data_IF_610563843344
#
_entry.id   IF_610563843344
#
_cell.length_a   1.000
_cell.length_b   1.000
_cell.length_c   1.000
_cell.angle_alpha   90.00
_cell.angle_beta   90.00
_cell.angle_gamma   90.00
#
_symmetry.space_group_name_H-M   'P 1'
#
loop_
_entity.id
_entity.type
_entity.pdbx_description
1 polymer ?
#
# COMPACT_ATOMS: atom_id res chain seq x y z
N UNK A 1 26.99 -25.45 -7.48
CA UNK A 1 27.95 -24.75 -6.74
C UNK A 1 28.32 -23.74 -7.87
N UNK A 2 27.38 -22.71 -7.38
CA UNK A 2 28.01 -21.61 -8.05
C UNK A 2 28.30 -20.58 -6.48
N UNK A 3 29.84 -20.90 -6.82
CA UNK A 3 30.43 -20.05 -6.12
C UNK A 3 30.44 -18.41 -6.87
N UNK A 4 29.59 -17.11 -5.86
CA UNK A 4 29.71 -15.90 -6.51
C UNK A 4 29.13 -15.38 -5.34
N UNK A 5 30.52 -14.65 -4.74
CA UNK A 5 30.74 -13.08 -4.23
C UNK A 5 30.06 -11.49 -4.83
N UNK A 6 28.75 -11.86 -5.10
CA UNK A 6 27.96 -11.26 -5.95
C UNK A 6 26.59 -10.50 -5.12
N UNK A 7 26.61 -9.37 -5.52
CA UNK A 7 24.81 -9.09 -5.00
C UNK A 7 23.69 -9.72 -5.67
N UNK A 8 22.69 -10.40 -4.80
CA UNK A 8 21.58 -11.02 -5.72
C UNK A 8 20.87 -10.40 -6.45
N UNK A 9 19.80 -9.77 -7.52
CA UNK A 9 19.12 -9.11 -8.15
C UNK A 9 17.86 -9.64 -8.51
N UNK A 10 16.62 -8.81 -7.47
CA UNK A 10 15.69 -9.59 -7.63
C UNK A 10 14.60 -8.98 -8.86
N UNK A 11 14.21 -9.32 -9.80
CA UNK A 11 13.73 -8.32 -10.69
C UNK A 11 11.67 -8.45 -10.12
N UNK A 12 11.23 -7.43 -10.51
CA UNK A 12 9.76 -7.32 -10.15
C UNK A 12 8.66 -8.31 -10.52
N UNK A 13 9.18 -8.94 -11.68
CA UNK A 13 8.18 -10.43 -12.02
C UNK A 13 8.88 -11.38 -11.31
N UNK A 14 9.89 -12.13 -10.19
CA UNK A 14 10.00 -12.85 -9.36
C UNK A 14 9.31 -12.30 -8.42
N UNK A 15 9.54 -10.68 -8.70
CA UNK A 15 8.42 -10.22 -6.43
C UNK A 15 7.13 -10.88 -6.70
N UNK A 16 6.40 -10.87 -7.38
CA UNK A 16 5.08 -11.21 -7.84
C UNK A 16 5.05 -13.13 -7.35
N UNK A 17 6.14 -13.20 -7.44
CA UNK A 17 5.67 -15.23 -7.01
C UNK A 17 5.98 -14.76 -5.57
N UNK A 18 7.06 -14.02 -5.00
CA UNK A 18 7.41 -14.10 -3.65
C UNK A 18 6.89 -13.79 -2.73
N UNK A 19 6.37 -12.42 -2.99
CA UNK A 19 5.05 -12.01 -1.56
C UNK A 19 3.62 -12.42 -2.39
N UNK A 20 2.83 -13.21 -1.48
CA UNK A 20 1.44 -13.06 -1.53
C UNK A 20 0.67 -12.09 -1.05
N UNK A 21 -0.79 -11.58 -0.34
CA UNK A 21 -1.11 -10.81 0.20
C UNK A 21 -1.26 -11.47 1.67
N UNK A 22 -1.70 -12.28 1.57
CA UNK A 22 -1.82 -13.17 3.30
C UNK A 22 0.06 -13.14 3.75
N UNK A 23 1.14 -13.31 2.56
CA UNK A 23 2.44 -12.88 3.43
C UNK A 23 2.10 -11.39 3.90
N UNK A 24 2.13 -10.29 3.20
CA UNK A 24 2.10 -8.84 3.39
C UNK A 24 1.66 -8.58 4.48
N UNK A 25 0.50 -8.87 4.93
CA UNK A 25 -0.61 -8.56 5.85
C UNK A 25 0.22 -9.54 7.05
N UNK A 26 0.96 -11.10 7.23
CA UNK A 26 1.28 -11.37 8.49
C UNK A 26 2.59 -10.95 8.62
N UNK A 27 3.01 -10.41 7.66
CA UNK A 27 4.78 -9.91 7.87
C UNK A 27 4.74 -7.93 8.75
N UNK A 28 3.65 -7.81 7.78
CA UNK A 28 3.64 -6.33 8.31
C UNK A 28 2.96 -6.41 9.87
N UNK A 29 2.61 -7.50 10.71
CA UNK A 29 1.78 -8.06 11.76
C UNK A 29 3.33 -8.09 12.52
N UNK A 30 4.21 -8.97 12.14
CA UNK A 30 5.03 -9.44 12.95
C UNK A 30 6.49 -8.22 12.95
N UNK A 31 6.28 -7.07 11.84
CA UNK A 31 7.24 -6.38 12.35
C UNK A 31 6.46 -4.92 12.87
N UNK A 32 5.25 -5.42 13.18
CA UNK A 32 4.52 -4.42 14.15
C UNK A 32 5.06 -4.48 15.39
N UNK A 33 5.02 -5.78 15.68
CA UNK A 33 5.44 -6.56 16.76
C UNK A 33 6.81 -6.61 17.17
N UNK A 34 7.77 -6.39 16.10
CA UNK A 34 9.40 -6.74 16.29
C UNK A 34 9.10 -4.82 17.10
N UNK A 35 8.35 -3.57 16.55
CA UNK A 35 8.54 -2.42 16.66
C UNK A 35 8.10 -1.70 17.98
N UNK A 36 6.90 -2.93 18.64
CA UNK A 36 6.68 -2.51 19.86
C UNK A 36 7.44 -3.67 21.04
N UNK A 37 8.37 -4.28 20.61
CA UNK A 37 9.50 -4.67 21.36
C UNK A 37 10.45 -4.28 21.27
N UNK A 38 10.46 -2.87 21.19
CA UNK A 38 12.20 -2.10 20.17
C UNK A 38 13.37 -2.75 19.74
N UNK A 39 12.72 -3.96 18.73
CA UNK A 39 13.63 -4.78 18.27
C UNK A 39 14.00 -4.06 16.46
N UNK A 40 13.41 -2.90 16.02
CA UNK A 40 13.91 -2.28 15.08
C UNK A 40 14.32 -0.94 15.57
N UNK A 41 15.78 -0.66 14.57
CA UNK A 41 16.37 0.52 14.67
C UNK A 41 15.72 0.99 13.67
N UNK A 42 15.16 2.51 13.89
CA UNK A 42 15.51 3.47 12.58
C UNK A 42 16.38 4.01 12.33
N UNK A 43 16.29 4.76 11.28
CA UNK A 43 17.36 5.51 10.11
C UNK A 43 17.04 7.35 11.24
N UNK A 44 17.88 8.09 11.35
CA UNK A 44 17.73 9.21 11.63
C UNK A 44 18.48 10.05 10.51
N UNK A 45 18.00 10.88 10.01
CA UNK A 45 15.95 10.91 9.70
C UNK A 45 15.83 9.78 9.04
N UNK A 46 14.24 9.39 9.69
CA UNK A 46 13.41 8.88 8.92
C UNK A 46 13.14 8.38 7.84
N UNK A 47 13.77 9.39 6.78
CA UNK A 47 13.36 9.47 5.57
C UNK A 47 14.46 10.96 4.92
N UNK A 48 15.44 10.42 4.23
CA UNK A 48 16.27 11.70 3.47
C UNK A 48 15.27 11.85 2.13
N UNK A 49 15.44 13.28 1.70
CA UNK A 49 14.77 13.09 -0.10
C UNK A 49 15.52 14.54 -0.19
N UNK A 50 15.61 14.12 -1.79
CA UNK A 50 15.91 15.47 -2.43
C UNK A 50 15.17 15.38 -3.84
N UNK A 51 14.16 16.51 -3.59
CA UNK A 51 13.02 17.36 -4.06
C UNK A 51 13.81 17.84 -5.68
N UNK A 52 13.88 17.47 -6.71
CA UNK A 52 14.24 17.87 -7.97
C UNK A 52 13.22 18.18 -8.87
N UNK A 53 12.59 19.73 -7.97
CA UNK A 53 11.00 19.78 -8.62
C UNK A 53 11.84 20.84 -9.89
N UNK A 54 12.80 21.75 -10.13
CA UNK A 54 12.77 22.59 -11.07
C UNK A 54 13.98 22.06 -12.04
N UNK A 55 12.05 22.05 -13.18
CA UNK A 55 12.99 21.21 -14.29
C UNK A 55 12.84 20.07 -14.81
N UNK A 56 13.07 19.60 -13.44
CA UNK A 56 13.22 17.55 -13.68
C UNK A 56 11.81 16.83 -12.83
N UNK A 57 11.38 17.78 -12.38
CA UNK A 57 9.67 17.12 -11.98
C UNK A 57 9.76 15.85 -11.07
N UNK A 58 11.14 15.40 -10.39
CA UNK A 58 11.51 14.29 -9.50
C UNK A 58 11.75 14.39 -8.36
N UNK A 59 11.33 13.03 -7.56
CA UNK A 59 11.08 13.40 -5.98
C UNK A 59 11.77 12.09 -5.51
N UNK A 60 13.32 12.25 -4.70
CA UNK A 60 13.95 10.72 -4.34
C UNK A 60 13.56 10.75 -2.93
N UNK A 61 13.89 9.82 -2.66
CA UNK A 61 13.51 9.44 -0.78
C UNK A 61 13.92 8.06 -0.45
N UNK A 62 14.91 8.10 0.39
CA UNK A 62 15.52 7.07 0.82
C UNK A 62 15.55 6.95 2.28
N UNK A 63 15.25 5.55 2.57
CA UNK A 63 15.05 5.07 4.05
C UNK A 63 15.78 3.78 4.53
N UNK A 64 15.87 3.77 5.89
CA UNK A 64 16.57 2.84 6.29
C UNK A 64 15.96 2.21 7.73
N UNK A 65 16.43 0.68 7.85
CA UNK A 65 16.24 0.55 8.98
C UNK A 65 17.14 -0.75 8.96
N UNK A 66 17.08 -1.27 10.50
CA UNK A 66 17.60 -2.35 11.16
C UNK A 66 16.09 -3.44 11.34
N UNK A 67 16.04 -4.66 11.27
CA UNK A 67 15.06 -5.50 12.10
C UNK A 67 16.11 -6.12 12.90
N UNK A 68 16.00 -6.38 14.43
CA UNK A 68 16.91 -7.26 15.30
C UNK A 68 17.06 -8.90 14.98
N UNK A 69 14.96 -9.04 15.24
CA UNK A 69 14.91 -10.08 15.03
C UNK A 69 14.69 -11.16 13.92
N UNK A 70 14.86 -10.42 12.68
CA UNK A 70 15.24 -11.35 11.36
C UNK A 70 16.85 -10.42 11.35
N UNK A 71 17.88 -10.60 11.36
CA UNK A 71 18.91 -9.54 11.36
C UNK A 71 19.23 -9.23 10.08
N UNK A 72 18.56 -7.95 9.66
CA UNK A 72 18.57 -7.15 8.16
C UNK A 72 19.26 -5.92 8.07
N UNK A 73 19.61 -5.27 7.27
CA UNK A 73 19.72 -3.99 7.12
C UNK A 73 18.84 -3.67 5.90
N UNK A 74 18.16 -3.01 5.89
CA UNK A 74 17.39 -2.67 4.23
C UNK A 74 17.75 -1.06 4.42
N UNK A 75 17.98 -0.80 2.86
CA UNK A 75 18.09 0.44 2.10
C UNK A 75 17.41 0.50 1.27
N UNK A 76 15.69 1.65 1.26
CA UNK A 76 14.94 1.56 0.48
C UNK A 76 15.19 2.77 -0.09
N UNK A 77 15.35 2.77 -1.88
CA UNK A 77 15.51 4.12 -2.54
C UNK A 77 14.46 3.87 -3.80
N UNK A 78 13.53 4.82 -3.93
CA UNK A 78 12.90 5.02 -4.66
C UNK A 78 12.17 6.80 -4.84
N UNK A 79 12.20 6.94 -6.41
CA UNK A 79 11.32 7.80 -7.27
C UNK A 79 10.20 8.29 -7.30
N UNK A 80 9.56 9.22 -7.51
CA UNK A 80 8.65 9.37 -8.54
C UNK A 80 8.58 10.57 -9.21
N UNK A 81 8.03 10.51 -10.73
CA UNK A 81 7.84 12.10 -11.54
C UNK A 81 6.74 12.38 -11.42
N UNK A 82 6.37 13.63 -11.12
CA UNK A 82 5.43 14.50 -10.81
C UNK A 82 5.19 16.15 -11.48
N UNK A 83 4.78 15.89 -12.83
CA UNK A 83 4.44 17.70 -13.11
C UNK A 83 3.01 18.17 -13.36
N UNK A 84 2.44 17.83 -12.28
CA UNK A 84 0.74 18.10 -12.28
C UNK A 84 -0.10 17.84 -13.19
N UNK A 85 0.48 17.20 -14.65
CA UNK A 85 -0.11 16.55 -15.67
C UNK A 85 0.27 14.55 -15.73
N UNK A 86 1.71 14.77 -15.57
CA UNK A 86 2.40 12.37 -15.46
C UNK A 86 2.64 13.09 -14.11
N UNK A 87 2.05 11.67 -13.77
CA UNK A 87 2.52 11.41 -12.31
C UNK A 87 3.03 9.86 -12.54
N UNK A 88 4.01 9.55 -11.67
CA UNK A 88 4.36 7.45 -11.87
C UNK A 88 3.80 7.24 -10.36
N UNK A 89 3.74 7.81 -9.50
CA UNK A 89 3.42 7.44 -7.96
C UNK A 89 2.42 6.19 -8.50
N UNK A 90 3.48 4.18 -7.82
CA UNK A 90 2.02 3.59 -8.14
C UNK A 90 2.68 2.83 -9.33
N UNK A 91 3.03 3.63 -10.57
CA UNK A 91 3.18 2.75 -11.69
C UNK A 91 4.47 2.21 -11.56
N UNK A 92 5.22 1.44 -12.77
CA UNK A 92 6.64 0.77 -12.95
C UNK A 92 7.57 1.62 -13.56
N UNK A 93 7.36 2.67 -14.39
CA UNK A 93 7.76 4.22 -14.81
C UNK A 93 8.80 4.77 -13.84
N UNK A 94 8.94 4.35 -12.93
CA UNK A 94 9.90 4.75 -11.79
C UNK A 94 11.28 4.38 -11.14
N UNK A 95 11.83 4.68 -10.26
CA UNK A 95 13.27 3.50 -9.95
C UNK A 95 12.46 3.55 -8.62
N UNK A 96 12.48 2.38 -7.71
CA UNK A 96 11.75 1.37 -6.48
C UNK A 96 12.84 0.64 -6.38
N UNK A 97 13.74 0.65 -5.57
CA UNK A 97 14.88 -0.99 -4.89
C UNK A 97 14.88 -0.85 -3.64
N UNK A 98 15.12 -1.93 -3.11
CA UNK A 98 15.40 -1.97 -1.62
C UNK A 98 16.79 -3.02 -1.74
N UNK A 99 18.17 -2.13 -0.78
CA UNK A 99 19.33 -2.98 -0.49
C UNK A 99 18.91 -3.80 0.09
N UNK A 100 19.60 -4.75 0.56
CA UNK A 100 19.30 -5.96 1.76
C UNK A 100 20.95 -6.11 2.07
N UNK A 101 21.65 -6.37 3.39
CA UNK A 101 22.44 -6.21 3.58
C UNK A 101 22.46 -6.95 4.94
N UNK A 102 23.84 -8.05 5.43
CA UNK A 102 23.76 -8.74 6.58
C UNK A 102 24.15 -7.38 7.71
N UNK A 103 23.55 -7.34 8.68
CA UNK A 103 24.55 -6.62 9.89
C UNK A 103 25.47 -6.78 10.38
N UNK A 104 25.83 -8.00 10.26
CA UNK A 104 26.63 -8.56 10.90
C UNK A 104 27.91 -8.62 10.35
N UNK A 105 28.61 -8.29 9.29
CA UNK A 105 29.48 -8.28 8.14
C UNK A 105 29.40 -7.15 7.26
N UNK A 106 28.07 -6.38 7.01
CA UNK A 106 27.98 -5.38 6.19
C UNK A 106 28.16 -5.79 4.59
N UNK A 107 27.82 -7.24 4.53
CA UNK A 107 28.05 -7.91 3.33
C UNK A 107 26.96 -7.60 2.45
N UNK A 108 26.72 -7.43 1.17
CA UNK A 108 25.28 -7.07 0.06
C UNK A 108 24.89 -8.43 -0.22
N UNK A 109 23.46 -8.48 -0.17
CA UNK A 109 22.81 -9.78 -0.42
C UNK A 109 22.07 -9.50 -1.10
N UNK A 110 21.02 -8.50 -1.35
CA UNK A 110 20.79 -8.07 -2.74
C UNK A 110 19.89 -6.80 -2.88
N UNK A 111 19.96 -7.06 -4.34
CA UNK A 111 18.70 -5.64 -4.52
C UNK A 111 17.09 -6.06 -4.92
N UNK A 112 16.45 -5.64 -4.44
CA UNK A 112 15.17 -6.26 -4.71
C UNK A 112 14.46 -5.13 -5.72
N UNK A 113 13.89 -4.97 -6.32
CA UNK A 113 12.51 -4.24 -6.91
C UNK A 113 10.99 -3.96 -6.18
N UNK A 114 10.93 -2.84 -5.72
CA UNK A 114 9.98 -2.40 -4.71
C UNK A 114 8.65 -2.58 -5.09
N UNK A 115 8.42 -2.64 -6.51
CA UNK A 115 7.25 -1.88 -7.28
C UNK A 115 6.46 -2.95 -6.94
N UNK A 116 6.45 -3.88 -6.41
CA UNK A 116 5.00 -4.82 -5.94
C UNK A 116 5.03 -4.80 -4.34
N UNK A 117 6.41 -4.44 -3.61
CA UNK A 117 6.49 -5.03 -2.13
C UNK A 117 5.72 -3.71 -2.08
N UNK A 118 6.24 -2.73 -2.46
CA UNK A 118 5.21 -0.87 -2.12
C UNK A 118 3.96 -1.36 -2.14
N UNK A 119 3.17 -1.66 -3.37
CA UNK A 119 1.93 -1.12 -3.23
C UNK A 119 1.75 -2.18 -2.30
N UNK A 120 1.61 -3.50 -2.36
CA UNK A 120 1.20 -4.15 -1.13
C UNK A 120 1.35 -4.41 0.27
N UNK A 121 2.38 -4.09 0.64
CA UNK A 121 3.07 -3.79 2.00
C UNK A 121 2.61 -2.59 2.83
N UNK A 122 2.18 -1.44 1.71
CA UNK A 122 1.26 -0.35 2.08
C UNK A 122 0.13 -0.80 2.32
N UNK A 123 -0.37 -0.97 1.93
CA UNK A 123 -2.22 -1.44 1.57
C UNK A 123 -1.93 -2.24 3.17
N UNK A 124 -1.15 -3.56 3.06
CA UNK A 124 -1.31 -4.26 4.15
C UNK A 124 -0.99 -3.75 5.35
N UNK A 125 -0.30 -2.88 5.60
CA UNK A 125 0.32 -2.42 6.81
C UNK A 125 -1.05 -1.27 7.16
N UNK A 126 -1.47 -0.71 6.56
CA UNK A 126 -2.96 0.51 6.58
C UNK A 126 -4.24 -0.23 7.30
N UNK A 127 -4.70 -1.32 6.26
CA UNK A 127 -5.63 -2.50 6.18
C UNK A 127 -5.63 -3.62 7.50
N UNK A 128 -4.52 -3.99 7.76
CA UNK A 128 -4.11 -5.01 8.78
C UNK A 128 -4.73 -4.43 9.95
N UNK A 129 -4.23 -3.31 10.06
CA UNK A 129 -4.85 -2.57 12.04
C UNK A 129 -6.81 -3.22 12.30
N UNK A 130 -7.54 -3.60 11.32
CA UNK A 130 -8.89 -3.94 11.00
C UNK A 130 -9.09 -4.87 11.35
N UNK A 131 -7.97 -5.88 11.23
CA UNK A 131 -8.13 -7.50 12.26
C UNK A 131 -8.04 -6.90 13.62
N UNK A 132 -7.92 -6.27 14.33
CA UNK A 132 -7.69 -5.82 15.41
C UNK A 132 -8.40 -4.53 16.13
N UNK A 133 -9.20 -3.94 15.25
CA UNK A 133 -9.85 -2.96 15.88
C UNK A 133 -11.14 -2.75 14.88
N UNK A 134 -10.92 -2.83 13.84
CA UNK A 134 -12.38 -3.23 12.86
C UNK A 134 -13.10 -3.52 13.29
N UNK A 135 -15.00 -3.68 12.59
CA UNK A 135 -15.92 -3.66 13.16
C UNK A 135 -15.73 -5.73 12.98
N UNK A 136 -16.71 -6.28 13.67
CA UNK A 136 -16.63 -8.03 13.52
C UNK A 136 -16.72 -8.59 12.29
N UNK A 137 -17.74 -7.87 11.73
CA UNK A 137 -18.19 -8.73 10.37
C UNK A 137 -18.80 -7.93 9.76
N UNK A 138 -18.27 -6.60 9.43
CA UNK A 138 -18.47 -5.50 8.12
C UNK A 138 -18.82 -6.40 7.29
N UNK A 139 -20.35 -5.59 6.50
CA UNK A 139 -21.32 -6.26 5.54
C UNK A 139 -20.55 -5.61 3.82
N UNK A 140 -20.33 -4.24 4.20
CA UNK A 140 -20.21 -3.12 3.21
C UNK A 140 -18.92 -2.65 3.17
N UNK A 141 -18.12 -2.54 2.13
CA UNK A 141 -16.67 -1.92 2.20
C UNK A 141 -17.09 -0.41 0.93
N UNK A 142 -16.49 0.26 1.28
CA UNK A 142 -16.33 1.79 0.37
C UNK A 142 -15.08 2.02 0.17
N UNK A 143 -14.88 1.84 -0.84
CA UNK A 143 -13.63 2.91 -1.75
C UNK A 143 -13.40 3.52 -2.27
N UNK A 144 -12.96 4.90 -1.78
CA UNK A 144 -12.79 6.33 -2.42
C UNK A 144 -11.81 6.19 -3.41
N UNK A 145 -11.03 6.26 -4.14
CA UNK A 145 -10.20 6.30 -5.38
C UNK A 145 -10.08 4.36 -5.57
N UNK A 146 -9.97 4.03 -6.77
CA UNK A 146 -9.18 2.53 -7.27
C UNK A 146 -8.20 2.59 -8.09
N UNK A 147 -7.60 3.63 -7.85
CA UNK A 147 -5.44 3.36 -8.08
C UNK A 147 -5.19 2.02 -7.28
N UNK A 148 -4.01 2.09 -7.24
CA UNK A 148 -3.35 1.36 -6.82
C UNK A 148 -3.06 1.08 -5.22
N UNK A 149 -3.30 2.22 -4.79
CA UNK A 149 -3.63 1.67 -2.71
C UNK A 149 -4.62 0.81 -2.76
N UNK A 150 -6.00 1.83 -3.47
CA UNK A 150 -6.91 1.22 -3.15
C UNK A 150 -7.80 0.09 -3.69
N UNK A 151 -7.25 -0.62 -4.96
CA UNK A 151 -7.19 -1.67 -5.21
C UNK A 151 -6.29 -2.50 -4.44
N UNK A 152 -4.93 -2.37 -4.30
CA UNK A 152 -4.73 -3.34 -2.62
C UNK A 152 -5.32 -3.40 -1.64
N UNK A 153 -6.10 -2.26 -1.14
CA UNK A 153 -6.47 -2.41 0.24
C UNK A 153 -7.91 -3.61 -0.56
N UNK A 154 -8.20 -3.34 -1.39
CA UNK A 154 -9.48 -3.99 -1.58
C UNK A 154 -8.99 -5.66 -1.38
N UNK A 155 -7.44 -5.85 -1.86
CA UNK A 155 -7.14 -7.23 -1.94
C UNK A 155 -6.65 -7.63 -0.24
N UNK A 156 -6.28 -6.96 0.61
CA UNK A 156 -6.42 -6.94 1.53
C UNK A 156 -7.53 -7.17 2.91
N UNK A 157 -8.60 -6.48 2.36
CA UNK A 157 -9.51 -6.40 2.92
C UNK A 157 -10.43 -7.54 2.79
N UNK A 158 -10.61 -8.10 1.71
CA UNK A 158 -11.17 -9.41 1.27
C UNK A 158 -10.53 -10.64 1.62
N UNK A 159 -9.09 -10.93 2.15
CA UNK A 159 -8.38 -11.55 2.41
C UNK A 159 -8.85 -12.00 4.07
N UNK A 160 -9.41 -10.90 4.48
CA UNK A 160 -9.15 -10.40 6.17
C UNK A 160 -11.53 -10.89 6.44
N UNK A 161 -11.66 -10.70 5.61
CA UNK A 161 -13.47 -10.42 5.51
C UNK A 161 -14.12 -11.05 4.43
N UNK A 162 -15.50 -10.92 4.40
CA UNK A 162 -16.03 -11.39 3.55
C UNK A 162 -17.37 -10.19 3.32
N UNK A 163 -17.26 -9.40 2.50
CA UNK A 163 -18.25 -8.62 2.21
C UNK A 163 -19.68 -9.32 1.26
N UNK A 164 -21.04 -8.33 1.66
CA UNK A 164 -22.17 -8.68 1.21
C UNK A 164 -21.95 -7.69 -0.12
N UNK A 165 -21.50 -6.43 -0.15
CA UNK A 165 -21.46 -5.34 -1.05
C UNK A 165 -19.81 -4.49 -1.08
N UNK A 166 -19.47 -4.10 -2.11
CA UNK A 166 -18.64 -3.03 -2.24
C UNK A 166 -18.68 -1.95 -3.29
N UNK A 167 -18.66 -0.71 -2.31
CA UNK A 167 -18.82 0.43 -2.84
C UNK A 167 -17.55 1.14 -3.82
N UNK A 168 -17.72 1.52 -5.19
CA UNK A 168 -16.11 2.26 -4.96
C UNK A 168 -16.88 3.75 -5.74
N UNK A 169 -15.86 4.44 -6.03
CA UNK A 169 -15.56 5.82 -7.17
C UNK A 169 -14.14 6.16 -7.53
N UNK A 170 -14.60 7.01 -8.52
CA UNK A 170 -13.02 7.44 -8.84
C UNK A 170 -13.75 8.44 -10.02
N UNK A 171 -12.78 9.64 -10.05
CA UNK A 171 -12.98 10.74 -10.80
C UNK A 171 -13.56 10.66 -12.29
N UNK A 172 -12.70 9.04 -12.67
CA UNK A 172 -13.59 9.32 -14.26
C UNK A 172 -14.81 8.08 -14.21
N UNK A 173 -15.99 8.42 -14.62
CA UNK A 173 -17.10 7.06 -14.61
C UNK A 173 -16.69 5.99 -15.34
N UNK A 174 -15.97 5.88 -16.78
CA UNK A 174 -15.61 5.02 -17.23
C UNK A 174 -14.58 3.60 -16.23
N UNK A 175 -13.86 4.37 -15.88
CA UNK A 175 -12.82 3.91 -14.78
C UNK A 175 -13.34 3.06 -13.93
N UNK A 176 -14.31 3.76 -13.07
CA UNK A 176 -15.06 2.87 -11.73
C UNK A 176 -16.20 2.15 -12.44
N UNK A 177 -16.74 2.06 -13.49
CA UNK A 177 -17.86 1.07 -14.02
C UNK A 177 -17.02 -0.13 -14.47
N UNK A 178 -15.50 -0.06 -15.23
CA UNK A 178 -14.61 -1.25 -15.74
C UNK A 178 -14.14 -1.76 -14.45
N UNK A 179 -13.39 -1.23 -13.71
CA UNK A 179 -12.99 -1.84 -12.47
C UNK A 179 -14.33 -2.33 -11.53
N UNK A 180 -16.08 -2.05 -11.12
CA UNK A 180 -16.78 -2.62 -10.71
C UNK A 180 -17.07 -3.72 -11.94
N UNK A 181 -17.27 -3.81 -12.28
CA UNK A 181 -17.67 -5.22 -13.53
C UNK A 181 -16.38 -6.14 -13.46
N UNK A 182 -14.76 -5.62 -13.40
CA UNK A 182 -14.31 -6.81 -13.29
C UNK A 182 -13.79 -6.95 -11.68
N UNK A 183 -14.08 -6.42 -10.91
CA UNK A 183 -14.05 -7.03 -9.39
C UNK A 183 -15.50 -7.98 -8.91
N UNK A 184 -16.46 -7.61 -9.61
CA UNK A 184 -17.99 -8.32 -9.20
C UNK A 184 -17.51 -9.90 -9.88
N UNK A 185 -16.77 -9.75 -11.04
CA UNK A 185 -16.88 -10.92 -11.55
C UNK A 185 -15.62 -11.84 -10.88
N UNK A 186 -14.50 -11.31 -10.42
CA UNK A 186 -13.43 -12.41 -9.90
C UNK A 186 -13.97 -12.19 -8.59
N UNK A 187 -14.94 -11.84 -7.44
CA UNK A 187 -15.33 -11.77 -6.11
C UNK A 187 -16.26 -12.48 -6.17
N UNK A 188 -17.12 -12.89 -7.01
CA UNK A 188 -18.78 -12.89 -6.81
C UNK A 188 -19.51 -12.69 -6.05
N UNK A 189 -19.33 -11.35 -5.71
CA UNK A 189 -20.15 -10.41 -5.27
C UNK A 189 -20.53 -9.24 -5.44
N UNK A 190 -21.41 -8.20 -5.20
CA UNK A 190 -21.60 -7.07 -5.96
C UNK A 190 -20.29 -6.03 -5.25
N UNK A 191 -19.81 -5.25 -6.87
CA UNK A 191 -19.10 -4.07 -7.06
C UNK A 191 -19.78 -3.19 -7.00
N UNK A 192 -20.15 -1.52 -6.74
CA UNK A 192 -21.47 -0.80 -7.07
C UNK A 192 -20.73 0.42 -7.27
N UNK A 193 -20.06 0.99 -8.66
CA UNK A 193 -19.66 2.17 -8.48
C UNK A 193 -20.61 2.92 -7.99
N UNK A 194 -20.36 4.27 -7.71
CA UNK A 194 -20.91 5.39 -7.42
C UNK A 194 -20.55 6.55 -7.58
N UNK A 195 -21.27 7.93 -7.52
CA UNK A 195 -21.41 9.02 -8.33
C UNK A 195 -20.37 9.71 -7.21
N UNK A 196 -21.03 9.81 -6.21
CA UNK A 196 -19.96 10.34 -5.26
C UNK A 196 -19.01 9.78 -3.61
N UNK A 197 -18.59 10.42 -2.97
CA UNK A 197 -17.04 10.19 -2.00
C UNK A 197 -18.73 9.75 -0.94
N UNK A 198 -19.76 10.26 -0.99
CA UNK A 198 -20.64 10.33 0.19
C UNK A 198 -21.45 9.48 0.24
N UNK A 199 -21.82 8.39 -1.15
CA UNK A 199 -22.68 7.12 -1.26
C UNK A 199 -22.18 6.36 -0.97
N UNK A 200 -20.96 6.16 -1.31
CA UNK A 200 -19.10 5.20 -1.28
C UNK A 200 -19.43 4.93 0.19
N UNK A 201 -19.01 6.21 0.70
CA UNK A 201 -18.62 6.13 2.66
C UNK A 201 -19.62 5.68 3.29
N UNK A 202 -21.39 6.35 2.99
CA UNK A 202 -22.51 6.20 3.51
C UNK A 202 -23.28 4.69 4.14
N UNK A 203 -23.08 4.99 5.46
CA UNK A 203 -23.42 2.90 5.68
C UNK A 203 -22.56 2.27 5.61
N UNK A 204 -21.53 2.39 5.07
CA UNK A 204 -20.13 1.30 5.03
C UNK A 204 -19.50 1.22 6.42
N UNK A 205 -19.04 -0.48 6.58
CA UNK A 205 -19.00 -1.02 7.86
C UNK A 205 -17.41 -0.27 7.84
N UNK A 206 -16.59 -0.25 6.86
CA UNK A 206 -14.99 -0.27 6.29
C UNK A 206 -15.39 1.07 5.48
N UNK A 207 -14.61 2.06 4.90
CA UNK A 207 -14.27 2.55 4.09
C UNK A 207 -12.76 3.36 4.21
N UNK A 208 -12.27 3.04 2.86
CA UNK A 208 -10.32 3.26 2.47
C UNK A 208 -10.51 4.59 1.97
N UNK A 209 -9.77 5.75 1.63
CA UNK A 209 -9.75 6.96 1.03
C UNK A 209 -8.35 6.40 0.36
N UNK A 210 -8.21 6.28 -0.65
CA UNK A 210 -6.92 5.81 -1.66
C UNK A 210 -6.59 6.64 -2.83
N UNK A 211 -6.73 8.09 -2.49
CA UNK A 211 -6.72 8.99 -3.87
C UNK A 211 -5.92 9.55 -3.79
N UNK A 212 -5.14 10.55 -4.53
CA UNK A 212 -4.28 11.13 -4.67
C UNK A 212 -4.83 12.99 -4.31
N UNK A 213 -5.84 12.53 -4.49
CA UNK A 213 -6.31 14.31 -4.80
C UNK A 213 -6.46 15.19 -3.29
N UNK A 214 -6.01 16.27 -3.39
CA UNK A 214 -6.19 17.00 -2.69
C UNK A 214 -7.53 17.11 -1.87
N UNK A 215 -8.84 16.62 -2.48
CA UNK A 215 -10.20 16.84 -2.03
C UNK A 215 -10.11 16.20 -0.64
N UNK A 216 -11.40 16.44 0.12
CA UNK A 216 -11.82 15.93 1.48
C UNK A 216 -12.01 14.87 0.69
N UNK A 217 -11.93 13.64 1.48
CA UNK A 217 -12.05 12.05 1.22
C UNK A 217 -12.96 11.56 1.81
N UNK A 218 -13.26 11.91 3.22
CA UNK A 218 -14.47 11.68 3.93
C UNK A 218 -15.27 12.54 4.87
N UNK A 219 -16.29 12.50 4.96
CA UNK A 219 -16.58 13.61 6.19
C UNK A 219 -17.20 12.42 7.40
N UNK A 220 -17.26 13.17 8.74
CA UNK A 220 -17.69 12.73 9.96
C UNK A 220 -19.01 12.20 9.89
N UNK A 221 -20.01 13.05 9.14
CA UNK A 221 -21.59 12.95 8.95
C UNK A 221 -21.60 12.12 8.01
N UNK A 222 -21.06 11.76 6.97
CA UNK A 222 -21.30 10.54 6.33
C UNK A 222 -20.90 9.40 6.84
N UNK A 223 -20.22 8.96 7.59
CA UNK A 223 -19.78 7.79 8.12
C UNK A 223 -20.94 7.01 9.65
N UNK A 224 -21.10 5.90 9.74
CA UNK A 224 -21.80 5.75 10.37
C UNK A 224 -21.37 5.04 11.62
N UNK A 225 -21.98 5.06 13.10
CA UNK A 225 -21.43 4.70 14.03
C UNK A 225 -21.00 3.65 14.34
N UNK A 226 -19.74 3.03 14.35
CA UNK A 226 -18.81 1.60 14.53
C UNK A 226 -18.27 1.58 12.96
N UNK A 227 -18.41 2.63 11.82
CA UNK A 227 -17.75 2.49 10.81
C UNK A 227 -16.18 2.55 10.96
N UNK A 228 -15.03 2.38 10.29
CA UNK A 228 -13.47 1.83 10.58
C UNK A 228 -13.43 2.91 8.86
N UNK A 229 -13.03 3.83 9.36
CA UNK A 229 -12.02 4.55 8.07
C UNK A 229 -10.68 4.79 7.82
N UNK A 230 -10.22 3.80 7.00
CA UNK A 230 -8.96 4.35 6.75
C UNK A 230 -8.67 4.82 5.62
N UNK A 231 -7.41 6.18 5.89
CA UNK A 231 -6.74 6.62 5.33
C UNK A 231 -5.58 7.01 4.61
N UNK A 232 -5.23 6.27 3.50
CA UNK A 232 -4.02 6.05 2.11
C UNK A 232 -3.50 7.17 1.57
N UNK A 233 -4.58 8.64 1.82
CA UNK A 233 -4.28 9.71 0.99
C UNK A 233 -3.31 10.68 1.99
N UNK A 234 -2.61 11.57 1.33
CA UNK A 234 -1.70 12.49 1.95
C UNK A 234 -2.48 13.57 2.79
N UNK A 235 -3.63 13.41 2.82
CA UNK A 235 -4.61 14.97 3.32
C UNK A 235 -5.70 14.88 3.98
N UNK A 236 -6.53 14.58 4.93
CA UNK A 236 -7.90 14.06 5.66
C UNK A 236 -8.37 15.40 5.71
#
# INVERSE_FOLDING_TARGET
>A
MTDSRGVLFVPYQDTLALLSVEDALRICEDVYGMHARGSVVWSSPASFKLDVADGFNNHWHVKSVLLKDIPTTGVRLYNYYDDGVHNTVGDLGCTRYIVLSDPHSGEPMAIVDEHWSYAIRSAAAATLTCKWMGPRRPKILGLVGIGTMGTNALRCLCSMYTFEEIRCTSRRPETRAAFARKWSQALGIAVVPKDSIEEVVRGADIAVGGTTSGDVVSREPWLKPGCTFISLARRE
#
